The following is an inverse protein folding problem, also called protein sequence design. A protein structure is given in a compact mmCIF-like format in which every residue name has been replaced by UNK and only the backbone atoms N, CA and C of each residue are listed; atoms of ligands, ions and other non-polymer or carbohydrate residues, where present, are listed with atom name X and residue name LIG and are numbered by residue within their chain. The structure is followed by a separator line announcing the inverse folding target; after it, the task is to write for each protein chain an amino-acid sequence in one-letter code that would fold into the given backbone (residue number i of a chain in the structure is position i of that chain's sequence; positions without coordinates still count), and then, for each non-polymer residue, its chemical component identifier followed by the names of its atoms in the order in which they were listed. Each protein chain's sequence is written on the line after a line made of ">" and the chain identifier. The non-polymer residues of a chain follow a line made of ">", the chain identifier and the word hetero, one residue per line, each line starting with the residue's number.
data_IF_946839986204
#
_entry.id   IF_946839986204
#
_cell.length_a   1.000
_cell.length_b   1.000
_cell.length_c   1.000
_cell.angle_alpha   90.00
_cell.angle_beta   90.00
_cell.angle_gamma   90.00
#
_symmetry.space_group_name_H-M   'P 1'
#
loop_
_entity.id
_entity.type
_entity.pdbx_description
1 polymer ?
#
# COMPACT_ATOMS: atom_id res chain seq x y z
N UNK A 1 14.80 -6.47 0.31
CA UNK A 1 14.70 -7.13 -0.72
C UNK A 1 16.17 -8.16 -0.56
N UNK A 2 16.11 -9.19 -1.19
CA UNK A 2 17.18 -9.67 -1.91
C UNK A 2 17.91 -10.19 -2.21
N UNK A 3 19.29 -10.00 -2.35
CA UNK A 3 19.76 -9.46 -3.53
C UNK A 3 20.64 -10.44 -4.12
N UNK A 4 20.29 -12.17 -3.52
CA UNK A 4 20.30 -13.50 -4.12
C UNK A 4 19.40 -14.40 -3.49
N UNK A 5 19.70 -15.64 -4.00
CA UNK A 5 18.97 -16.60 -3.77
C UNK A 5 18.81 -16.96 -2.10
N UNK A 6 19.94 -17.09 -2.00
CA UNK A 6 20.19 -17.53 -0.24
C UNK A 6 19.70 -16.56 0.62
N UNK A 7 19.63 -15.03 0.34
CA UNK A 7 19.26 -13.91 1.06
C UNK A 7 17.45 -14.42 1.19
N UNK A 8 17.13 -14.74 -0.29
CA UNK A 8 15.44 -15.31 -0.97
C UNK A 8 15.24 -16.34 -0.02
N UNK A 9 16.04 -16.92 0.48
CA UNK A 9 15.27 -18.26 0.99
C UNK A 9 15.63 -18.10 2.93
N UNK A 10 16.40 -17.37 3.15
CA UNK A 10 16.57 -16.70 4.82
C UNK A 10 15.22 -16.05 4.84
N UNK A 11 14.66 -14.81 3.91
CA UNK A 11 13.71 -14.10 3.64
C UNK A 11 12.17 -15.21 3.86
N UNK A 12 12.03 -16.10 3.22
CA UNK A 12 11.10 -17.50 2.88
C UNK A 12 10.73 -17.88 4.35
N UNK A 13 12.16 -18.56 4.79
CA UNK A 13 11.49 -19.15 6.13
C UNK A 13 11.42 -18.00 7.25
N UNK A 14 11.76 -17.07 6.87
CA UNK A 14 11.49 -16.08 8.01
C UNK A 14 9.99 -15.76 7.89
N UNK A 15 9.65 -15.64 7.05
CA UNK A 15 7.99 -15.82 6.48
C UNK A 15 7.31 -16.86 6.83
N UNK A 16 7.58 -18.12 6.77
CA UNK A 16 6.95 -18.93 6.96
C UNK A 16 7.12 -19.41 9.04
N UNK A 17 7.93 -19.53 9.18
CA UNK A 17 8.22 -19.11 10.76
C UNK A 17 7.47 -17.89 11.40
N UNK A 18 7.01 -16.63 10.58
CA UNK A 18 6.49 -15.14 11.24
C UNK A 18 4.72 -16.47 11.45
N UNK A 19 4.33 -16.74 9.97
CA UNK A 19 3.03 -17.60 9.54
C UNK A 19 2.74 -18.67 10.71
N UNK A 20 3.66 -19.40 10.75
CA UNK A 20 3.42 -20.06 11.67
C UNK A 20 3.58 -19.76 13.57
N UNK A 21 4.68 -19.18 13.80
CA UNK A 21 4.07 -18.14 15.46
C UNK A 21 2.93 -17.04 15.59
N UNK A 22 2.34 -16.60 14.62
CA UNK A 22 1.26 -15.94 14.34
C UNK A 22 0.12 -16.65 14.45
N UNK A 23 -0.22 -17.61 13.76
CA UNK A 23 -1.07 -18.85 13.23
C UNK A 23 -1.48 -19.80 14.61
N UNK A 24 -0.30 -19.92 15.25
CA UNK A 24 -0.61 -20.72 16.29
C UNK A 24 -0.47 -19.96 17.65
N UNK A 25 -0.07 -19.36 17.43
CA UNK A 25 -0.71 -17.87 18.88
C UNK A 25 -2.22 -17.20 18.45
N UNK A 26 -2.77 -17.60 17.40
CA UNK A 26 -3.79 -16.63 16.88
C UNK A 26 -5.20 -17.20 17.89
N UNK A 27 -5.87 -17.17 19.05
CA UNK A 27 -7.05 -17.20 19.24
C UNK A 27 -8.57 -17.08 18.82
N UNK A 28 -8.25 -16.11 17.50
CA UNK A 28 -9.53 -15.39 17.52
C UNK A 28 -9.36 -15.73 15.38
N UNK A 29 -10.23 -16.52 15.15
CA UNK A 29 -10.16 -17.07 13.44
C UNK A 29 -10.93 -16.05 12.68
N UNK A 30 -10.73 -16.42 11.31
CA UNK A 30 -10.51 -15.98 10.60
C UNK A 30 -9.93 -14.20 10.17
N UNK A 31 -9.48 -14.25 8.56
CA UNK A 31 -8.53 -12.97 8.49
C UNK A 31 -9.14 -11.47 8.60
N UNK A 32 -10.45 -11.29 8.77
CA UNK A 32 -10.74 -10.25 9.39
C UNK A 32 -10.75 -10.21 10.34
N UNK A 33 -10.79 -10.54 11.72
CA UNK A 33 -10.89 -10.10 13.24
C UNK A 33 -9.67 -10.52 13.42
N UNK A 34 -8.99 -11.70 13.15
CA UNK A 34 -7.29 -12.18 13.55
C UNK A 34 -6.75 -11.62 13.12
N UNK A 35 -4.79 -11.88 13.54
CA UNK A 35 -3.60 -11.19 12.95
C UNK A 35 -3.76 -11.71 11.28
N UNK A 36 -2.59 -11.17 10.94
CA UNK A 36 -2.14 -11.07 9.50
C UNK A 36 -1.32 -10.70 9.27
N UNK A 37 -0.15 -11.25 8.13
CA UNK A 37 0.92 -11.05 7.32
C UNK A 37 1.51 -10.14 6.33
N UNK A 38 2.13 -9.51 6.05
CA UNK A 38 2.04 -8.79 4.67
C UNK A 38 3.79 -9.65 4.68
N UNK A 39 3.62 -9.36 3.30
CA UNK A 39 4.98 -9.87 2.40
C UNK A 39 5.13 -9.44 1.41
N UNK A 40 6.36 -9.15 1.03
CA UNK A 40 7.35 -7.78 0.07
C UNK A 40 7.59 -9.43 -1.06
N UNK A 41 7.40 -8.99 -1.74
CA UNK A 41 8.07 -9.90 -2.95
C UNK A 41 9.33 -9.83 -3.79
N UNK A 42 9.94 -8.95 -3.58
CA UNK A 42 11.44 -8.49 -3.88
C UNK A 42 12.36 -8.89 -2.34
N UNK A 43 11.61 -9.28 -1.46
CA UNK A 43 12.28 -10.27 -0.49
C UNK A 43 12.83 -11.41 -0.68
N UNK A 44 11.46 -12.22 -1.41
CA UNK A 44 10.93 -13.91 -1.68
C UNK A 44 11.98 -14.06 -2.83
N UNK A 45 12.18 -13.15 -3.98
CA UNK A 45 13.22 -13.43 -4.94
C UNK A 45 14.20 -12.16 -5.37
N UNK A 46 15.00 -12.50 -6.00
CA UNK A 46 16.60 -11.30 -5.76
C UNK A 46 15.35 -10.93 -7.49
N UNK A 47 14.96 -11.17 -8.54
CA UNK A 47 14.76 -10.73 -9.60
C UNK A 47 13.77 -10.10 -10.12
N UNK A 48 12.83 -10.00 -8.95
CA UNK A 48 11.20 -9.83 -9.21
C UNK A 48 11.18 -8.27 -10.04
N UNK A 49 11.40 -8.40 -11.19
CA UNK A 49 11.18 -7.60 -11.77
C UNK A 49 10.45 -7.77 -13.26
N UNK A 50 10.15 -6.66 -13.46
CA UNK A 50 9.34 -6.98 -15.12
C UNK A 50 10.04 -7.91 -16.38
N UNK A 51 11.27 -7.30 -16.54
CA UNK A 51 12.06 -7.95 -17.18
C UNK A 51 12.53 -9.15 -17.43
N UNK A 52 12.34 -9.48 -15.85
CA UNK A 52 12.54 -11.27 -15.55
C UNK A 52 11.31 -11.79 -15.13
N UNK A 53 9.91 -11.43 -15.95
CA UNK A 53 8.37 -11.70 -15.81
C UNK A 53 8.34 -13.40 -16.19
N UNK A 54 9.06 -14.54 -16.99
CA UNK A 54 8.90 -15.38 -17.12
C UNK A 54 9.36 -16.29 -15.87
N UNK A 55 11.05 -16.11 -15.89
CA UNK A 55 11.16 -15.96 -14.36
C UNK A 55 10.53 -15.86 -12.72
N UNK A 56 10.17 -15.34 -12.85
CA UNK A 56 9.17 -14.36 -11.76
C UNK A 56 8.22 -15.28 -11.61
N UNK A 57 7.17 -15.37 -12.73
CA UNK A 57 5.97 -15.91 -13.10
C UNK A 57 5.82 -17.48 -12.44
N UNK A 58 7.38 -18.20 -12.60
CA UNK A 58 7.40 -19.25 -12.27
C UNK A 58 8.40 -19.75 -10.90
N UNK A 59 9.44 -19.11 -10.51
CA UNK A 59 9.76 -19.47 -9.48
C UNK A 59 9.17 -18.36 -8.10
N UNK A 60 9.19 -17.33 -8.74
CA UNK A 60 8.43 -16.53 -7.32
C UNK A 60 6.92 -16.48 -6.63
N UNK A 61 6.15 -17.44 -7.90
CA UNK A 61 4.73 -17.30 -7.56
C UNK A 61 4.73 -18.70 -7.09
N UNK A 62 6.00 -19.73 -6.93
CA UNK A 62 5.58 -20.81 -6.59
C UNK A 62 5.97 -20.49 -4.81
N UNK A 63 6.87 -20.14 -4.77
CA UNK A 63 7.16 -18.96 -3.28
C UNK A 63 5.80 -18.77 -2.57
N UNK A 64 5.13 -17.93 -3.49
CA UNK A 64 3.97 -17.19 -2.97
C UNK A 64 3.18 -17.86 -2.78
N UNK A 65 2.48 -19.21 -3.59
CA UNK A 65 1.65 -20.02 -3.50
C UNK A 65 1.63 -20.63 -2.09
N UNK A 66 2.96 -21.03 -1.81
CA UNK A 66 3.23 -21.53 -0.77
C UNK A 66 2.71 -21.25 0.65
N UNK A 67 3.08 -19.61 0.59
CA UNK A 67 2.75 -18.70 1.99
C UNK A 67 1.48 -18.70 2.19
N UNK A 68 0.82 -18.29 0.87
CA UNK A 68 -0.96 -18.48 0.79
C UNK A 68 -1.52 -19.51 1.35
N UNK A 69 -1.18 -20.93 1.27
CA UNK A 69 -1.49 -22.28 1.53
C UNK A 69 -1.38 -22.22 2.89
N UNK A 70 -0.16 -22.12 3.23
CA UNK A 70 0.28 -21.79 4.92
C UNK A 70 -0.62 -20.78 5.63
N UNK A 71 -0.84 -19.85 4.79
CA UNK A 71 -1.93 -18.73 5.64
C UNK A 71 -3.36 -19.15 5.81
N UNK A 72 -3.73 -19.95 4.73
CA UNK A 72 -4.64 -20.43 4.98
C UNK A 72 -4.85 -21.71 5.67
N UNK A 73 -3.94 -22.51 5.53
CA UNK A 73 -4.11 -23.68 7.07
C UNK A 73 -4.17 -23.07 8.27
N UNK A 74 -3.77 -21.67 8.66
CA UNK A 74 -4.05 -21.14 9.72
C UNK A 74 -5.38 -20.00 9.98
N UNK A 75 -5.67 -19.81 9.03
CA UNK A 75 -7.06 -18.88 8.70
C UNK A 75 -6.79 -17.94 9.06
N UNK A 76 -5.36 -17.03 8.46
CA UNK A 76 -4.93 -15.63 8.66
C UNK A 76 -4.93 -15.23 7.89
N UNK A 77 -4.95 -13.61 7.70
CA UNK A 77 -5.05 -13.01 6.21
C UNK A 77 -3.10 -12.74 5.95
N UNK A 78 -3.07 -12.98 4.17
CA UNK A 78 -1.42 -12.80 4.16
C UNK A 78 -1.62 -11.69 2.60
N UNK A 79 -1.39 -10.58 3.06
CA UNK A 79 -1.41 -8.86 2.15
C UNK A 79 0.06 -9.52 1.17
N UNK A 80 -0.01 -9.37 -0.22
CA UNK A 80 1.17 -8.88 -1.02
C UNK A 80 1.30 -6.94 -0.73
N UNK A 81 2.30 -6.79 -0.41
CA UNK A 81 2.98 -5.31 0.30
C UNK A 81 2.96 -4.98 -1.44
N UNK A 82 2.84 -3.72 -1.28
CA UNK A 82 2.94 -2.49 -2.35
C UNK A 82 4.30 -2.57 -2.29
N UNK A 83 5.60 -2.35 -3.40
CA UNK A 83 6.43 -1.81 -3.98
C UNK A 83 6.71 -0.45 -4.84
N UNK A 84 7.66 -0.16 -5.54
CA UNK A 84 7.99 -0.03 -6.69
C UNK A 84 7.67 0.50 -7.40
N UNK A 85 7.37 1.74 -8.54
CA UNK A 85 5.83 1.80 -9.28
C UNK A 85 5.70 1.08 -10.45
N UNK A 86 7.23 0.39 -10.70
CA UNK A 86 7.36 -0.30 -12.09
C UNK A 86 7.30 -1.66 -11.60
N UNK A 87 6.84 -2.39 -10.64
CA UNK A 87 6.33 -3.59 -10.14
C UNK A 87 5.22 -3.97 -9.62
N UNK A 88 4.38 -2.73 -10.38
CA UNK A 88 2.44 -3.11 -9.50
C UNK A 88 2.17 -3.75 -10.71
N UNK A 89 2.45 -4.05 -11.94
CA UNK A 89 1.84 -5.15 -13.29
C UNK A 89 2.31 -6.27 -12.42
N UNK A 90 3.87 -6.69 -12.76
CA UNK A 90 4.06 -7.77 -12.62
C UNK A 90 3.34 -8.21 -10.94
N UNK A 91 3.24 -7.80 -10.06
CA UNK A 91 2.05 -7.78 -8.92
C UNK A 91 1.13 -8.22 -8.88
N UNK A 92 -0.02 -6.97 -10.16
CA UNK A 92 -0.81 -7.43 -10.11
C UNK A 92 -0.96 -9.15 -11.33
N UNK A 93 0.01 -9.47 -12.23
CA UNK A 93 -0.22 -10.43 -13.00
C UNK A 93 0.20 -11.85 -11.59
N UNK A 94 0.44 -11.86 -10.57
CA UNK A 94 1.01 -12.76 -9.70
C UNK A 94 -0.39 -12.73 -8.78
N UNK A 95 -1.23 -12.28 -8.54
CA UNK A 95 -2.50 -12.00 -7.77
C UNK A 95 -3.34 -12.76 -8.70
N UNK A 96 -3.90 -12.23 -9.97
CA UNK A 96 -3.77 -13.02 -11.24
C UNK A 96 -4.07 -14.38 -10.93
N UNK A 97 -2.70 -15.01 -11.06
CA UNK A 97 -2.39 -16.32 -11.05
C UNK A 97 -3.20 -16.80 -9.60
N UNK A 98 -2.74 -15.95 -8.45
CA UNK A 98 -3.06 -16.72 -7.10
C UNK A 98 -4.90 -16.75 -6.74
N UNK A 99 -5.29 -16.05 -7.48
CA UNK A 99 -6.70 -15.68 -7.17
C UNK A 99 -7.27 -16.99 -7.92
N UNK A 100 -7.13 -17.37 -8.58
CA UNK A 100 -7.29 -18.62 -9.93
C UNK A 100 -6.69 -20.35 -9.27
N UNK A 101 -5.89 -20.12 -8.28
CA UNK A 101 -5.69 -21.18 -7.86
C UNK A 101 -6.60 -21.95 -7.04
N UNK A 102 -6.88 -23.30 -7.56
CA UNK A 102 -7.92 -23.92 -6.94
C UNK A 102 -7.73 -24.13 -5.51
N UNK A 103 -6.68 -24.62 -5.40
CA UNK A 103 -6.26 -24.57 -3.77
C UNK A 103 -6.20 -23.38 -2.59
N UNK A 104 -6.74 -22.36 -3.40
CA UNK A 104 -6.83 -20.72 -2.74
C UNK A 104 -8.73 -20.64 -2.78
N UNK A 105 -9.61 -21.90 -3.77
CA UNK A 105 -10.98 -20.88 -3.61
C UNK A 105 -11.32 -21.40 -2.12
N UNK A 106 -12.35 -19.88 -1.92
CA UNK A 106 -13.04 -19.75 -0.70
C UNK A 106 -11.65 -19.00 0.45
N UNK A 107 -11.02 -19.12 0.30
CA UNK A 107 -10.18 -18.34 1.01
C UNK A 107 -10.25 -16.93 0.96
N UNK A 108 -10.80 -16.25 1.87
CA UNK A 108 -10.95 -14.63 2.09
C UNK A 108 -9.83 -13.77 2.60
N UNK A 109 -8.77 -14.42 3.02
CA UNK A 109 -7.27 -13.38 3.15
C UNK A 109 -6.57 -13.47 2.23
N UNK A 110 -7.02 -13.28 1.24
CA UNK A 110 -5.97 -12.94 0.14
C UNK A 110 -5.88 -11.27 0.14
N UNK A 111 -5.09 -10.99 0.45
CA UNK A 111 -4.53 -9.47 0.61
C UNK A 111 -3.69 -8.70 -0.40
N UNK A 112 -4.02 -7.77 -0.87
CA UNK A 112 -3.45 -7.08 -1.87
C UNK A 112 -3.50 -5.50 -1.68
N UNK A 113 -2.40 -4.74 -1.26
CA UNK A 113 -1.48 -3.31 -1.02
C UNK A 113 -2.08 -2.56 -2.30
N UNK A 114 -2.19 -1.43 -2.61
CA UNK A 114 -2.61 -0.41 -3.97
C UNK A 114 -1.59 1.21 -3.09
N UNK A 115 -0.91 1.70 -3.92
CA UNK A 115 -0.95 2.96 -3.40
C UNK A 115 -1.24 4.27 -4.37
N UNK A 116 -2.31 5.23 -3.94
CA UNK A 116 -2.91 6.15 -3.96
C UNK A 116 -1.93 7.38 -4.74
N UNK A 117 -0.75 7.20 -4.21
CA UNK A 117 0.35 8.27 -5.02
C UNK A 117 0.78 8.11 -6.47
N UNK A 118 0.03 6.72 -6.71
CA UNK A 118 0.08 6.46 -8.15
C UNK A 118 -0.49 7.17 -9.23
N UNK A 119 -0.97 7.58 -10.20
CA UNK A 119 -1.25 7.74 -10.99
C UNK A 119 -2.37 7.22 -11.70
N UNK A 120 -1.64 6.07 -11.75
CA UNK A 120 -2.65 4.75 -12.53
C UNK A 120 -3.84 3.89 -11.09
N UNK A 121 -3.55 4.50 -9.85
CA UNK A 121 -4.02 3.61 -8.53
C UNK A 121 -5.39 3.32 -8.95
N UNK A 122 -6.43 4.30 -9.62
CA UNK A 122 -7.96 4.02 -9.95
C UNK A 122 -8.33 2.60 -10.39
N UNK A 123 -7.28 2.69 -11.62
CA UNK A 123 -7.08 1.98 -12.98
C UNK A 123 -7.17 0.05 -12.28
N UNK A 124 -5.74 0.77 -11.38
CA UNK A 124 -5.53 -0.66 -10.58
C UNK A 124 -6.09 -1.36 -9.75
N UNK A 125 -7.13 -0.48 -8.85
CA UNK A 125 -8.36 -0.85 -8.11
C UNK A 125 -9.46 -1.67 -9.01
N UNK A 126 -10.09 -0.81 -9.98
CA UNK A 126 -10.74 -1.19 -10.83
C UNK A 126 -10.62 -2.74 -11.76
N UNK A 127 -8.93 -3.24 -12.11
CA UNK A 127 -8.67 -3.99 -12.07
C UNK A 127 -8.94 -5.21 -11.31
N UNK A 128 -8.49 -4.93 -9.64
CA UNK A 128 -8.74 -5.72 -8.87
C UNK A 128 -9.65 -6.44 -8.23
N UNK A 129 -10.86 -5.51 -8.71
CA UNK A 129 -12.14 -5.37 -8.43
C UNK A 129 -12.70 -6.10 -9.27
N UNK A 130 -12.63 -6.26 -10.61
CA UNK A 130 -13.14 -7.03 -12.16
C UNK A 130 -12.32 -8.47 -11.83
N UNK A 131 -10.75 -8.51 -11.29
CA UNK A 131 -10.42 -9.82 -10.85
C UNK A 131 -10.84 -11.06 -9.96
N UNK A 132 -11.69 -10.18 -8.55
CA UNK A 132 -12.04 -10.51 -7.77
C UNK A 132 -13.32 -10.97 -8.14
N UNK A 133 -14.73 -10.20 -9.30
CA UNK A 133 -15.56 -10.84 -9.55
C UNK A 133 -15.03 -11.57 -10.46
N UNK A 134 -14.64 -11.86 -10.89
CA UNK A 134 -14.23 -13.61 -12.27
C UNK A 134 -13.99 -14.28 -11.14
N UNK A 135 -13.08 -14.32 -10.66
CA UNK A 135 -12.26 -15.58 -9.35
C UNK A 135 -13.93 -15.45 -8.88
N UNK A 136 -14.58 -14.99 -8.26
CA UNK A 136 -15.87 -15.35 -7.71
C UNK A 136 -15.62 -15.49 -6.54
N UNK A 137 -14.31 -14.37 -5.65
CA UNK A 137 -13.49 -14.15 -4.25
C UNK A 137 -13.89 -12.61 -3.59
N UNK A 138 -13.72 -13.03 -2.49
CA UNK A 138 -13.66 -11.03 -2.11
C UNK A 138 -12.39 -10.80 -1.38
N UNK A 139 -11.44 -10.28 -1.78
CA UNK A 139 -10.03 -9.47 -1.40
C UNK A 139 -9.90 -9.12 -0.52
N UNK A 140 -9.12 -8.93 0.51
CA UNK A 140 -8.71 -7.88 1.24
C UNK A 140 -7.82 -6.77 0.51
N UNK A 141 -8.36 -5.41 0.38
CA UNK A 141 -7.48 -4.45 -0.46
C UNK A 141 -6.75 -3.47 0.41
N UNK A 142 -5.68 -3.22 1.16
CA UNK A 142 -5.15 -1.99 1.38
C UNK A 142 -4.65 -0.84 0.88
N UNK A 143 -5.40 0.46 1.17
CA UNK A 143 -4.88 1.44 0.78
C UNK A 143 -3.78 2.23 1.61
N UNK A 144 -2.90 2.26 0.79
CA UNK A 144 -1.75 3.53 1.02
C UNK A 144 -2.04 4.45 0.56
N UNK A 145 -1.26 5.61 0.90
CA UNK A 145 -1.25 6.79 0.22
C UNK A 145 0.43 6.80 -0.99
N UNK A 146 1.28 6.23 -0.18
CA UNK A 146 2.80 5.68 -0.72
C UNK A 146 3.71 6.12 -0.25
N UNK A 147 5.11 5.01 -0.09
CA UNK A 147 6.09 5.36 0.63
C UNK A 147 7.54 5.60 0.41
N UNK A 148 7.56 5.79 -1.41
CA UNK A 148 8.58 5.67 -1.76
C UNK A 148 9.02 6.76 -2.98
N UNK A 149 7.61 8.02 -2.89
CA UNK A 149 7.94 9.39 -3.15
C UNK A 149 8.87 9.95 -4.03
N UNK A 150 9.93 10.17 -3.23
CA UNK A 150 11.58 10.56 -3.85
C UNK A 150 12.03 9.63 -4.20
N UNK A 151 12.53 8.23 -4.24
CA UNK A 151 12.79 7.48 -5.23
C UNK A 151 12.23 7.73 -6.26
N UNK A 152 10.70 7.41 -6.46
CA UNK A 152 9.95 7.48 -7.80
C UNK A 152 10.18 8.99 -8.70
N UNK A 153 10.45 9.51 -7.68
CA UNK A 153 10.89 10.91 -8.86
C UNK A 153 12.28 10.87 -9.01
N UNK A 154 13.09 10.33 -8.19
CA UNK A 154 14.46 10.35 -8.77
C UNK A 154 14.89 9.42 -10.04
N UNK A 155 14.19 8.48 -9.38
CA UNK A 155 13.86 7.14 -10.85
C UNK A 155 13.48 7.38 -11.62
N UNK A 156 11.92 8.49 -12.30
CA UNK A 156 11.93 8.98 -13.47
C UNK A 156 12.67 10.00 -13.86
N UNK A 157 13.67 10.93 -13.21
CA UNK A 157 14.25 11.63 -14.15
C UNK A 157 15.35 11.20 -14.19
N UNK A 158 15.98 10.15 -14.04
CA UNK A 158 17.43 9.26 -13.99
C UNK A 158 17.20 8.16 -15.38
N UNK A 159 15.65 8.16 -15.43
CA UNK A 159 15.71 6.81 -16.41
C UNK A 159 14.53 7.81 -17.28
N UNK A 160 14.80 9.24 -17.62
CA UNK A 160 14.18 9.80 -18.26
C UNK A 160 12.61 9.23 -18.97
N UNK A 161 12.12 9.07 -17.88
CA UNK A 161 10.39 9.04 -18.61
C UNK A 161 9.55 10.07 -19.00
N UNK A 162 9.05 9.61 -20.01
CA UNK A 162 7.35 10.74 -20.10
C UNK A 162 7.44 11.88 -19.62
N UNK A 163 6.72 11.18 -17.91
CA UNK A 163 6.22 11.69 -16.89
C UNK A 163 6.67 10.81 -15.72
N UNK A 164 6.45 11.69 -14.67
CA UNK A 164 6.20 10.99 -13.73
C UNK A 164 5.07 9.82 -13.05
N UNK A 165 5.28 8.78 -12.57
CA UNK A 165 4.13 7.94 -11.99
C UNK A 165 3.60 8.03 -10.95
N UNK A 166 4.17 9.23 -10.39
CA UNK A 166 3.19 9.68 -9.13
C UNK A 166 3.12 10.67 -9.16
N UNK A 167 1.76 11.13 -8.44
CA UNK A 167 1.36 12.80 -8.09
C UNK A 167 2.88 13.78 -7.89
N UNK A 168 3.05 14.74 -8.19
CA UNK A 168 4.03 15.94 -7.62
C UNK A 168 3.44 16.83 -6.69
N UNK A 169 2.11 16.74 -6.43
CA UNK A 169 1.83 17.46 -5.27
C UNK A 169 0.86 16.82 -4.15
N UNK A 170 1.14 16.68 -2.85
CA UNK A 170 0.94 15.85 -2.27
C UNK A 170 -0.87 15.87 -2.21
N UNK A 171 -1.35 16.94 -2.22
CA UNK A 171 -2.53 16.98 -1.88
C UNK A 171 -3.58 15.63 -3.44
N UNK A 172 -3.18 15.92 -4.74
CA UNK A 172 -3.13 15.22 -5.22
C UNK A 172 -3.32 13.81 -5.22
N UNK A 173 -2.17 13.39 -4.34
CA UNK A 173 -2.57 12.02 -3.86
C UNK A 173 -3.75 11.97 -2.81
N UNK A 174 -3.69 12.64 -1.78
CA UNK A 174 -5.26 13.37 -0.61
C UNK A 174 -6.30 12.95 -1.55
N UNK A 175 -6.29 13.68 -2.26
CA UNK A 175 -7.93 13.71 -3.29
C UNK A 175 -7.73 12.27 -3.59
N UNK A 176 -6.82 11.49 -4.40
CA UNK A 176 -6.69 10.23 -5.05
C UNK A 176 -7.17 9.21 -3.80
N UNK A 177 -6.85 9.01 -2.98
CA UNK A 177 -6.57 8.20 -1.75
C UNK A 177 -8.21 8.53 -1.46
N UNK A 178 -8.77 9.34 -1.27
CA UNK A 178 -10.69 9.58 -0.88
C UNK A 178 -11.22 8.95 -1.97
N UNK A 179 -10.81 9.05 -3.14
CA UNK A 179 -11.68 9.00 -4.35
C UNK A 179 -11.41 7.03 -4.58
N UNK A 180 -10.52 7.07 -4.31
CA UNK A 180 -10.01 5.39 -4.20
C UNK A 180 -10.64 4.66 -3.21
N UNK A 181 -10.81 5.33 -2.10
CA UNK A 181 -11.53 5.15 -0.66
C UNK A 181 -12.67 4.40 -1.23
N UNK A 182 -13.53 5.41 -1.82
CA UNK A 182 -14.80 5.70 -1.84
C UNK A 182 -15.28 4.47 -3.01
N UNK A 183 -14.56 4.62 -4.06
CA UNK A 183 -14.31 3.34 -4.73
C UNK A 183 -14.55 1.61 -4.24
N UNK A 184 -13.50 1.58 -3.03
CA UNK A 184 -13.23 0.26 -2.64
C UNK A 184 -14.59 -0.25 -1.83
N UNK A 185 -14.77 1.06 -0.86
CA UNK A 185 -16.21 0.91 -0.05
C UNK A 185 -17.50 0.70 -0.55
N UNK A 186 -17.41 1.03 -2.26
CA UNK A 186 -18.42 0.33 -3.51
C UNK A 186 -18.37 -0.85 -3.87
N UNK A 187 -17.82 -1.48 -3.53
CA UNK A 187 -17.33 -2.83 -4.01
C UNK A 187 -17.16 -3.76 -2.92
N UNK A 188 -18.29 -3.76 -1.67
CA UNK A 188 -18.47 -4.69 -0.36
C UNK A 188 -18.93 -6.31 -0.97
N UNK A 189 -19.23 -6.85 -1.70
CA UNK A 189 -19.42 -8.13 -2.15
C UNK A 189 -18.03 -8.83 -2.95
N UNK A 190 -17.31 -7.74 -3.38
CA UNK A 190 -15.85 -8.64 -4.09
C UNK A 190 -14.24 -8.30 -3.49
N UNK A 191 -14.52 -6.70 -2.45
CA UNK A 191 -13.36 -6.41 -1.36
C UNK A 191 -13.86 -6.31 -0.21
N UNK A 192 -13.00 -6.54 0.38
CA UNK A 192 -12.90 -5.80 1.79
C UNK A 192 -11.78 -4.99 2.14
N UNK A 193 -12.42 -3.57 2.30
CA UNK A 193 -11.08 -2.46 2.28
C UNK A 193 -10.85 -2.47 3.22
N UNK A 194 -9.51 -1.90 3.64
CA UNK A 194 -8.60 -1.26 5.05
C UNK A 194 -7.60 -0.16 4.72
N UNK A 195 -7.95 0.60 4.92
CA UNK A 195 -7.57 1.87 4.87
C UNK A 195 -6.44 2.49 5.81
N UNK A 196 -5.03 2.16 5.19
CA UNK A 196 -3.70 3.00 6.11
C UNK A 196 -3.98 4.40 6.19
N UNK A 197 -3.59 5.14 7.35
CA UNK A 197 -3.36 6.38 7.37
C UNK A 197 -3.31 6.71 8.58
N UNK A 198 -2.31 7.90 8.69
CA UNK A 198 -2.01 8.83 10.13
C UNK A 198 -2.87 10.09 10.09
N UNK A 199 -3.56 10.51 8.99
CA UNK A 199 -4.14 11.73 8.54
C UNK A 199 -5.45 11.65 9.42
N UNK A 200 -6.11 12.62 10.39
CA UNK A 200 -7.30 12.62 10.53
C UNK A 200 -8.52 13.18 9.79
N UNK A 201 -8.04 13.81 8.81
CA UNK A 201 -9.04 14.31 7.70
C UNK A 201 -9.41 13.08 6.95
N UNK A 202 -8.21 12.35 6.35
CA UNK A 202 -8.62 11.26 5.77
C UNK A 202 -9.51 9.66 6.52
N UNK A 203 -9.07 9.91 7.72
CA UNK A 203 -9.73 9.00 8.33
C UNK A 203 -11.17 9.18 8.99
N UNK A 204 -11.65 10.63 9.10
CA UNK A 204 -12.83 11.20 8.94
C UNK A 204 -13.64 10.99 8.23
N UNK A 205 -13.08 11.26 6.48
CA UNK A 205 -13.84 11.62 5.40
C UNK A 205 -13.95 10.06 5.18
N UNK A 206 -13.27 8.69 5.64
CA UNK A 206 -13.28 7.66 5.13
C UNK A 206 -14.41 7.15 6.17
N UNK A 207 -14.38 7.28 7.24
CA UNK A 207 -15.35 7.07 8.37
C UNK A 207 -16.76 7.21 7.86
N UNK A 208 -16.94 8.53 7.58
CA UNK A 208 -18.37 9.09 7.16
C UNK A 208 -18.62 8.13 5.48
N UNK A 209 -17.87 8.25 4.66
CA UNK A 209 -18.32 7.86 3.65
C UNK A 209 -18.92 6.46 3.82
N UNK A 210 -18.24 5.92 4.94
CA UNK A 210 -18.66 4.30 5.17
C UNK A 210 -19.76 4.15 5.92
N UNK A 211 -19.67 5.34 6.82
CA UNK A 211 -21.23 5.27 7.59
C UNK A 211 -22.34 5.65 6.91
N UNK A 212 -22.70 6.30 5.74
CA UNK A 212 -23.63 6.95 4.84
C UNK A 212 -24.37 5.57 4.43
N UNK A 213 -23.49 4.27 3.98
CA UNK A 213 -23.88 3.09 3.61
C UNK A 213 -23.78 2.17 4.54
N UNK A 214 -23.42 2.50 5.19
CA UNK A 214 -22.93 1.33 6.42
C UNK A 214 -22.45 0.29 6.10
N UNK A 215 -21.22 0.46 5.37
CA UNK A 215 -19.92 -0.39 4.43
C UNK A 215 -19.27 -1.23 5.45
N UNK A 216 -18.29 -2.20 5.27
CA UNK A 216 -17.34 -2.81 6.58
C UNK A 216 -16.14 -2.36 5.90
N UNK A 217 -15.52 -2.07 7.12
CA UNK A 217 -14.09 -1.83 6.72
C UNK A 217 -12.88 -2.06 7.71
N UNK A 218 -11.86 -1.57 7.75
CA UNK A 218 -11.24 -1.39 8.72
C UNK A 218 -10.37 -0.34 8.60
N UNK A 219 -9.73 0.24 9.63
CA UNK A 219 -8.25 1.11 9.47
C UNK A 219 -7.37 0.13 9.78
N UNK A 220 -6.10 0.70 9.63
CA UNK A 220 -4.56 0.00 9.39
C UNK A 220 -3.66 1.74 10.14
N UNK A 221 -3.03 1.04 10.91
CA UNK A 221 -2.04 2.35 11.47
C UNK A 221 -0.43 1.41 11.54
N UNK A 222 0.42 2.12 11.39
CA UNK A 222 1.97 1.90 11.82
C UNK A 222 1.94 1.77 13.68
N UNK A 223 2.81 0.88 14.24
CA UNK A 223 2.93 0.91 15.28
C UNK A 223 3.82 1.77 15.68
N UNK A 224 3.63 1.99 16.55
CA UNK A 224 4.59 3.68 17.25
C UNK A 224 3.98 4.78 16.41
N UNK A 225 2.85 4.75 15.95
CA UNK A 225 2.58 6.14 14.99
C UNK A 225 1.25 5.78 15.29
N UNK A 226 0.49 7.28 15.07
CA UNK A 226 -0.83 7.88 15.64
C UNK A 226 -1.46 6.97 16.55
N UNK A 227 -1.02 6.85 17.65
CA UNK A 227 -1.65 6.09 18.65
C UNK A 227 -2.79 7.15 19.33
N UNK A 228 -2.29 8.47 19.77
CA UNK A 228 -2.84 9.22 20.07
C UNK A 228 -4.63 9.41 18.91
N UNK A 229 -4.26 9.43 17.91
CA UNK A 229 -5.19 9.31 16.99
C UNK A 229 -6.53 8.57 17.00
N UNK A 230 -6.02 6.98 17.14
CA UNK A 230 -6.39 5.71 16.74
C UNK A 230 -7.49 5.30 18.28
N UNK A 231 -6.84 6.10 19.54
CA UNK A 231 -7.26 6.17 21.03
C UNK A 231 -8.96 6.65 20.65
N UNK A 232 -8.70 7.26 19.65
CA UNK A 232 -10.50 7.96 19.42
C UNK A 232 -10.91 7.31 18.30
N UNK A 233 -11.00 6.26 17.90
CA UNK A 233 -11.52 5.52 16.78
C UNK A 233 -11.61 4.43 16.91
N UNK A 234 -11.17 3.45 18.34
CA UNK A 234 -11.13 1.74 18.52
C UNK A 234 -11.94 1.90 20.15
N UNK A 235 -12.90 1.02 20.16
CA UNK A 235 -13.62 0.91 21.08
C UNK A 235 -15.31 1.39 21.22
N UNK A 236 -16.25 0.86 21.35
CA UNK A 236 -17.55 1.04 21.76
C UNK A 236 -17.60 2.50 22.44
N UNK A 237 -17.35 3.45 23.34
CA UNK A 237 -17.53 4.79 23.59
C UNK A 237 -16.83 5.78 22.36
N UNK A 238 -15.95 5.19 21.21
CA UNK A 238 -15.96 5.88 20.69
C UNK A 238 -16.20 5.52 18.86
N UNK A 239 -15.32 5.59 17.61
CA UNK A 239 -15.96 5.03 16.54
C UNK A 239 -16.44 4.00 16.03
N UNK A 240 -15.77 3.03 16.99
CA UNK A 240 -16.17 1.31 17.39
C UNK A 240 -15.87 0.93 16.26
N UNK A 241 -14.54 1.64 15.21
CA UNK A 241 -14.03 1.14 13.95
C UNK A 241 -12.95 -0.11 14.38
N UNK A 242 -12.89 -0.82 14.08
CA UNK A 242 -11.55 -1.67 13.51
C UNK A 242 -10.66 -1.44 13.39
N UNK A 243 -8.97 -1.13 13.78
CA UNK A 243 -7.85 -0.64 13.45
C UNK A 243 -7.13 -1.80 13.75
N UNK A 244 -5.81 -2.57 12.84
CA UNK A 244 -5.36 -3.25 12.91
C UNK A 244 -3.89 -2.48 12.88
N UNK A 245 -3.14 -3.18 13.96
CA UNK A 245 -1.59 -2.58 13.34
C UNK A 245 -0.82 -3.23 12.97
N UNK A 246 -0.37 -2.75 12.35
CA UNK A 246 0.77 -3.12 11.30
C UNK A 246 2.29 -3.10 12.06
N UNK A 247 3.27 -4.21 12.42
CA UNK A 247 4.81 -4.16 13.03
C UNK A 247 5.28 -4.87 12.15
N UNK A 248 7.00 -4.37 12.15
CA UNK A 248 7.68 -5.16 11.36
C UNK A 248 8.45 -6.32 12.32
N UNK A 249 8.45 -7.27 11.96
CA UNK A 249 9.10 -8.51 12.41
C UNK A 249 10.25 -8.78 12.50
N UNK A 250 11.15 -8.28 13.14
CA UNK A 250 12.96 -8.69 12.93
C UNK A 250 13.93 -8.07 13.85
N UNK A 251 15.14 -8.10 13.56
CA UNK A 251 16.07 -7.97 14.78
C UNK A 251 16.08 -6.71 14.48
N UNK A 252 17.57 -6.22 15.56
CA UNK A 252 17.47 -4.56 15.35
C UNK A 252 18.35 -4.17 14.08
N UNK A 253 19.58 -4.81 13.49
CA UNK A 253 19.92 -4.71 12.43
C UNK A 253 19.27 -5.01 11.18
N UNK A 254 18.47 -5.44 10.92
CA UNK A 254 17.03 -5.85 10.13
C UNK A 254 16.16 -4.74 9.64
N UNK A 255 15.57 -4.33 11.25
CA UNK A 255 14.81 -3.16 11.12
C UNK A 255 15.17 -1.66 11.07
N UNK A 256 16.57 -1.68 11.25
CA UNK A 256 16.89 -0.10 10.84
C UNK A 256 16.45 0.74 9.90
N UNK A 257 16.67 0.20 8.60
CA UNK A 257 15.76 0.93 7.38
C UNK A 257 14.95 1.36 7.41
N UNK A 258 14.09 0.41 8.32
CA UNK A 258 12.67 1.05 8.60
C UNK A 258 12.45 1.81 9.35
N UNK A 259 12.96 1.68 10.70
CA UNK A 259 12.87 3.00 11.70
C UNK A 259 13.44 4.22 10.85
N UNK A 260 14.36 4.27 10.63
CA UNK A 260 14.81 5.73 10.14
C UNK A 260 13.91 6.10 8.56
N UNK A 261 12.94 5.15 8.32
CA UNK A 261 11.97 5.60 7.06
C UNK A 261 10.93 6.57 8.27
N UNK A 262 10.18 5.66 8.89
CA UNK A 262 9.78 5.94 9.93
C UNK A 262 9.93 7.61 10.41
N UNK A 263 11.25 7.65 11.09
CA UNK A 263 11.75 8.88 11.68
C UNK A 263 11.72 10.25 11.01
N UNK A 264 12.09 10.14 9.38
CA UNK A 264 11.55 10.44 8.24
C UNK A 264 10.48 11.00 8.04
N UNK A 265 9.62 9.86 7.96
CA UNK A 265 8.21 10.39 7.68
C UNK A 265 7.56 11.31 8.79
N UNK A 266 8.16 11.13 9.85
CA UNK A 266 7.50 11.49 10.99
C UNK A 266 8.21 13.08 10.94
N UNK A 267 9.31 13.13 10.57
CA UNK A 267 9.64 14.47 10.61
C UNK A 267 9.77 15.68 9.66
N UNK A 268 8.79 14.84 8.66
CA UNK A 268 8.75 15.53 7.20
C UNK A 268 7.87 16.43 7.38
N UNK A 269 8.23 17.98 6.89
CA UNK A 269 7.13 18.89 7.26
C UNK A 269 5.60 18.90 6.34
N UNK A 270 5.73 18.03 5.45
CA UNK A 270 4.40 17.60 4.89
C UNK A 270 3.28 16.06 5.75
N UNK A 271 4.20 16.20 6.71
CA UNK A 271 3.58 15.15 7.69
C UNK A 271 2.50 15.67 8.59
N UNK A 272 1.26 14.70 8.41
CA UNK A 272 0.17 15.61 9.32
C UNK A 272 0.69 15.69 11.09
N UNK A 273 0.97 14.55 11.43
CA UNK A 273 2.00 14.47 12.51
C UNK A 273 2.32 15.00 12.67
N UNK A 274 3.61 16.14 11.95
CA UNK A 274 4.51 16.93 12.23
C UNK A 274 3.88 18.51 12.69
N UNK A 275 3.13 18.65 11.03
CA UNK A 275 2.49 20.03 11.20
C UNK A 275 1.14 20.07 12.16
N UNK A 276 0.82 19.13 13.15
CA UNK A 276 0.22 19.23 14.40
C UNK A 276 0.63 20.03 15.35
N UNK A 277 1.92 19.42 15.09
CA UNK A 277 2.61 19.84 16.61
C UNK A 277 3.11 21.20 16.53
N UNK A 278 3.45 22.03 14.91
CA UNK A 278 3.75 23.16 14.54
C UNK A 278 2.81 24.20 15.02
N UNK A 279 3.11 25.29 16.01
CA UNK A 279 2.00 26.20 16.55
C UNK A 279 1.87 27.16 15.28
N UNK A 280 2.80 27.35 14.35
CA UNK A 280 2.72 28.27 13.16
C UNK A 280 1.42 27.77 12.12
N UNK A 281 1.04 26.81 12.25
CA UNK A 281 -0.06 26.17 11.24
C UNK A 281 -1.36 25.92 11.94
N UNK A 282 -2.31 26.60 11.61
CA UNK A 282 -3.55 27.04 11.82
C UNK A 282 -4.30 25.30 11.60
N UNK A 283 -4.69 24.82 12.56
CA UNK A 283 -5.69 23.36 12.37
C UNK A 283 -6.82 23.45 11.21
N UNK A 284 -7.36 24.95 10.70
CA UNK A 284 -8.21 25.15 9.48
C UNK A 284 -6.90 24.78 8.48
N UNK A 285 -5.93 25.26 8.08
CA UNK A 285 -4.87 24.47 7.00
C UNK A 285 -5.08 22.98 7.20
N UNK A 286 -4.49 22.25 8.20
CA UNK A 286 -4.34 20.90 8.29
C UNK A 286 -6.10 20.15 7.64
N UNK A 287 -6.78 20.86 8.17
CA UNK A 287 -8.14 19.97 7.75
C UNK A 287 -8.83 20.68 6.13
N UNK A 288 -8.12 21.77 5.77
CA UNK A 288 -8.17 21.93 4.25
C UNK A 288 -8.61 20.90 3.43
N UNK A 289 -9.83 20.95 2.66
CA UNK A 289 -10.28 19.60 1.64
C UNK A 289 -9.39 19.63 0.39
N UNK A 290 -8.65 18.30 -0.08
CA UNK A 290 -8.01 17.85 -1.09
C UNK A 290 -8.86 18.62 -2.07
N UNK A 291 -9.87 18.53 -2.32
CA UNK A 291 -10.82 19.19 -3.51
C UNK A 291 -11.30 20.15 -4.11
N UNK A 292 -10.91 21.02 -2.83
CA UNK A 292 -10.83 22.61 -3.14
C UNK A 292 -9.19 23.22 -3.13
N UNK A 293 -8.23 22.47 -2.86
CA UNK A 293 -6.95 22.74 -3.34
C UNK A 293 -6.30 22.36 -4.42
N UNK A 294 -7.62 21.12 -5.28
CA UNK A 294 -7.00 20.91 -6.51
C UNK A 294 -7.54 21.83 -7.42
N UNK A 295 -9.05 22.53 -6.99
CA UNK A 295 -9.59 23.14 -7.57
C UNK A 295 -9.12 24.69 -7.56
N UNK A 296 -8.51 24.86 -6.82
CA UNK A 296 -7.69 25.98 -6.21
C UNK A 296 -6.22 26.27 -7.74
N UNK A 297 -5.93 24.88 -7.59
CA UNK A 297 -4.74 24.71 -8.55
C UNK A 297 -5.07 24.69 -9.78
N UNK A 298 -6.11 24.58 -10.37
CA UNK A 298 -6.92 23.89 -11.72
C UNK A 298 -6.45 22.71 -12.27
N UNK A 299 -6.10 21.41 -10.96
CA UNK A 299 -5.03 19.99 -11.20
C UNK A 299 -3.55 20.36 -11.96
N UNK A 300 -3.36 21.31 -11.44
CA UNK A 300 -1.80 21.66 -12.28
C UNK A 300 -0.67 20.53 -11.63
N UNK A 301 0.23 19.85 -12.13
CA UNK A 301 1.06 19.39 -11.15
C UNK A 301 2.13 20.49 -10.63
N UNK A 302 2.84 20.23 -10.01
CA UNK A 302 3.85 21.22 -9.56
C UNK A 302 5.09 21.38 -10.58
N UNK A 303 4.78 23.01 -10.32
CA UNK A 303 5.35 23.80 -11.78
C UNK A 303 6.64 23.85 -11.41
N UNK A 304 7.48 23.53 -10.31
CA UNK A 304 9.08 23.24 -9.72
C UNK A 304 9.55 21.69 -10.15
N UNK A 305 8.33 20.88 -10.81
CA UNK A 305 8.81 19.41 -11.21
C UNK A 305 8.52 19.56 -12.49
N UNK A 306 9.87 19.89 -13.35
CA UNK A 306 9.62 20.04 -15.10
C UNK A 306 9.92 18.33 -15.08
N UNK A 307 9.09 17.85 -16.20
CA UNK A 307 8.98 16.59 -17.00
C UNK A 307 10.36 15.77 -17.18
N UNK A 308 10.58 15.02 -16.72
CA UNK A 308 11.85 13.90 -16.45
C UNK A 308 12.62 14.46 -18.05
N UNK A 309 12.02 14.10 -19.02
CA UNK A 309 12.72 14.63 -20.28
C UNK A 309 12.87 15.61 -20.46
N UNK A 310 12.54 16.95 -19.97
CA UNK A 310 12.59 18.36 -19.93
C UNK A 310 13.44 18.92 -18.54
N UNK A 311 13.85 17.98 -18.19
CA UNK A 311 15.15 18.28 -16.39
C UNK A 311 16.04 19.21 -17.04
N UNK A 312 16.64 19.17 -17.88
CA UNK A 312 18.13 19.57 -18.34
C UNK A 312 17.44 21.35 -19.47
N UNK A 313 18.31 21.97 -19.69
CA UNK A 313 18.84 23.20 -20.19
C UNK A 313 18.17 22.69 -21.86
N UNK A 314 17.86 23.62 -22.63
CA UNK A 314 17.25 23.10 -24.05
C UNK A 314 18.82 22.71 -24.68
N UNK A 315 20.02 23.22 -24.35
CA UNK A 315 21.23 22.57 -25.44
C UNK A 315 21.37 20.97 -24.86
N UNK A 316 20.61 20.66 -23.65
CA UNK A 316 21.28 19.15 -23.27
C UNK A 316 19.69 18.33 -23.38
N UNK A 317 19.23 17.66 -23.93
CA UNK A 317 18.12 16.81 -23.89
C UNK A 317 18.30 15.24 -23.16
N UNK A 318 17.44 14.74 -22.38
CA UNK A 318 17.70 13.55 -21.69
C UNK A 318 17.03 12.55 -22.76
N UNK A 319 17.91 11.54 -22.93
CA UNK A 319 17.04 10.03 -23.61
C UNK A 319 15.84 9.44 -22.53
N UNK A 320 15.33 9.63 -23.20
CA UNK A 320 14.45 8.67 -23.24
C UNK A 320 14.34 7.04 -22.81
N UNK A 321 14.24 7.04 -21.44
CA UNK A 321 14.90 5.41 -20.97
C UNK A 321 13.38 4.52 -21.77
N UNK A 322 13.86 3.39 -21.44
CA UNK A 322 13.41 1.99 -21.59
C UNK A 322 11.98 2.40 -20.83
N UNK A 323 10.61 1.88 -21.21
CA UNK A 323 9.96 1.59 -20.71
C UNK A 323 9.93 -0.06 -20.35
N UNK A 324 10.44 -0.43 -19.45
CA UNK A 324 10.59 -1.87 -19.06
C UNK A 324 9.31 -2.93 -18.13
#
# INVERSE_FOLDING_TARGET
>A
AALTDEDAQKYMQSYENAIHSVGQANNVRGPKNGPGISVKLSAIHPRYARAQQERTMVELYARLKHLFLLAKQYDIALFIDAEETDRLELSLDLLDKLVNEPELQGFTGIGFVIQAYQKRCPYAIDYVIDLAKRANMRLMVRLVKGAYWDTEIKKAQVDGQIDYPVYTRKFHTDLSYLACAKKLLSAQSNIYPAFATHNAYSLAAIYTMAAEENKEFEFQCLYGMGETLYDNVVGASNLNTLCRVYAPVGTYETLLAYLVRRLLENGANSSFVHQLVDPAIPIEELIENPVDLVKKTHGIPNPFFKKPLNIYPNERLNFRGLDL
#
